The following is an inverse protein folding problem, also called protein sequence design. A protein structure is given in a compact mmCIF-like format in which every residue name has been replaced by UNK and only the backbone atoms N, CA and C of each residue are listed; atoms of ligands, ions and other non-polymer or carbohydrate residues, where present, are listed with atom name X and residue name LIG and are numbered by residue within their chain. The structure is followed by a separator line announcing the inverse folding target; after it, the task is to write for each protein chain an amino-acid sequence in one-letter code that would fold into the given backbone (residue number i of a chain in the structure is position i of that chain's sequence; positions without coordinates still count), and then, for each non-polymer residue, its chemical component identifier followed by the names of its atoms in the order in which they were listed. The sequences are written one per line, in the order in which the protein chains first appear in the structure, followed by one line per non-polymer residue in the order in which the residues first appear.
data_IF_791401630467
#
_entry.id   IF_791401630467
#
_cell.length_a   1.000
_cell.length_b   1.000
_cell.length_c   1.000
_cell.angle_alpha   90.00
_cell.angle_beta   90.00
_cell.angle_gamma   90.00
#
_symmetry.space_group_name_H-M   'P 1'
#
loop_
_entity.id
_entity.type
_entity.pdbx_description
1 polymer ?
#
# COMPACT_ATOMS: atom_id res chain seq x y z
N UNK A 1 2.40 -10.98 0.59
CA UNK A 1 1.60 -10.30 1.93
C UNK A 1 0.29 -11.00 1.38
N UNK A 2 -0.23 -11.23 0.24
CA UNK A 2 -1.26 -11.63 0.23
C UNK A 2 -2.09 -13.11 1.19
N UNK A 3 -0.76 -13.81 1.27
CA UNK A 3 -1.21 -14.95 2.07
C UNK A 3 -1.24 -14.42 3.41
N UNK A 4 -0.31 -13.59 4.04
CA UNK A 4 -0.44 -13.53 5.34
C UNK A 4 -1.71 -12.54 5.64
N UNK A 5 -2.32 -11.68 4.54
CA UNK A 5 -3.51 -10.88 5.14
C UNK A 5 -4.76 -11.77 4.47
N UNK A 6 -4.72 -12.99 3.96
CA UNK A 6 -6.09 -13.31 3.25
C UNK A 6 -7.07 -13.84 4.37
N UNK A 7 -6.24 -14.56 5.16
CA UNK A 7 -6.66 -15.92 5.86
C UNK A 7 -6.89 -17.00 5.66
N UNK A 8 -6.11 -17.03 4.50
CA UNK A 8 -5.38 -18.26 3.73
C UNK A 8 -4.48 -19.45 4.64
N UNK A 9 -4.44 -20.87 4.82
CA UNK A 9 -3.68 -21.62 5.45
C UNK A 9 -2.21 -21.11 4.74
N UNK A 10 -1.28 -20.84 5.92
CA UNK A 10 0.01 -20.90 5.57
C UNK A 10 1.19 -22.27 6.30
N UNK A 11 1.80 -22.99 5.36
CA UNK A 11 2.65 -23.10 5.29
C UNK A 11 4.02 -23.24 5.69
N UNK A 12 4.90 -23.32 6.66
CA UNK A 12 6.52 -22.93 7.00
C UNK A 12 7.15 -24.08 7.63
N UNK A 13 8.50 -23.58 7.44
CA UNK A 13 9.01 -24.57 8.68
C UNK A 13 10.02 -23.86 9.01
N UNK A 14 10.43 -24.42 10.02
CA UNK A 14 11.75 -23.69 11.02
C UNK A 14 13.04 -24.74 9.83
N UNK A 15 14.07 -24.14 10.43
CA UNK A 15 15.42 -24.68 9.93
C UNK A 15 15.56 -26.49 10.73
N UNK A 16 15.42 -27.13 9.70
CA UNK A 16 16.03 -28.44 10.37
C UNK A 16 14.34 -29.23 11.16
N UNK A 17 13.15 -28.19 10.77
CA UNK A 17 12.21 -28.96 11.69
C UNK A 17 11.27 -29.62 10.65
N UNK A 18 10.36 -29.75 11.13
CA UNK A 18 8.74 -30.97 9.81
C UNK A 18 8.30 -29.30 9.43
N UNK A 19 7.22 -29.60 8.56
CA UNK A 19 6.73 -28.06 7.96
C UNK A 19 5.55 -28.08 9.11
N UNK A 20 4.74 -27.29 9.52
CA UNK A 20 3.81 -27.28 9.81
C UNK A 20 2.79 -25.77 9.45
N UNK A 21 1.14 -25.82 9.87
CA UNK A 21 0.24 -25.13 8.36
C UNK A 21 -0.83 -24.18 9.91
N UNK A 22 -0.38 -23.00 9.46
CA UNK A 22 -1.52 -22.33 10.28
C UNK A 22 -2.04 -20.86 9.54
N UNK A 23 -2.97 -20.44 10.36
CA UNK A 23 -3.59 -19.30 9.85
C UNK A 23 -3.51 -17.96 10.48
N UNK A 24 -2.80 -17.52 9.51
CA UNK A 24 -2.68 -16.35 10.41
C UNK A 24 -3.84 -15.68 10.65
N UNK A 25 -3.38 -15.02 12.45
CA UNK A 25 -3.93 -13.79 12.94
C UNK A 25 -3.41 -12.72 13.62
N UNK A 26 -2.37 -12.50 13.21
CA UNK A 26 -1.67 -11.28 12.75
C UNK A 26 -2.14 -10.40 11.95
N UNK A 27 -2.25 -8.92 12.30
CA UNK A 27 -2.41 -7.65 11.22
C UNK A 27 -0.64 -7.25 11.24
N UNK A 28 -0.69 -6.92 10.07
CA UNK A 28 1.02 -6.28 9.69
C UNK A 28 0.96 -4.91 9.41
N UNK A 29 1.83 -4.00 10.60
CA UNK A 29 1.84 -2.40 10.80
C UNK A 29 3.50 -2.24 9.90
N UNK A 30 3.70 -1.53 9.30
CA UNK A 30 4.75 -1.03 8.62
C UNK A 30 4.65 0.48 8.77
N UNK A 31 6.34 0.73 9.64
CA UNK A 31 6.93 1.92 10.38
C UNK A 31 7.73 2.10 8.97
N UNK A 32 7.61 3.09 7.79
CA UNK A 32 8.56 3.54 6.99
C UNK A 32 8.37 5.06 6.86
N UNK A 33 10.07 5.96 6.15
CA UNK A 33 9.83 7.29 5.54
C UNK A 33 9.13 7.15 4.30
N UNK A 34 9.39 6.21 4.02
CA UNK A 34 9.01 6.19 2.60
C UNK A 34 8.15 5.24 2.29
N UNK A 35 7.03 5.82 1.46
CA UNK A 35 5.84 4.95 0.61
C UNK A 35 6.42 3.60 -0.10
N UNK A 36 5.89 2.35 0.32
CA UNK A 36 6.12 1.12 -0.37
C UNK A 36 6.00 1.38 -1.35
N UNK A 37 6.95 0.33 -2.81
CA UNK A 37 6.41 0.53 -3.78
C UNK A 37 5.27 -0.79 -4.09
N UNK A 38 4.29 -0.55 -4.49
CA UNK A 38 3.40 -1.44 -5.04
C UNK A 38 2.96 -1.66 -6.16
N UNK A 39 3.87 -2.54 -6.21
CA UNK A 39 4.37 -3.39 -7.98
C UNK A 39 2.35 -3.50 -9.16
N UNK A 40 1.63 -3.31 -8.35
CA UNK A 40 0.05 -4.12 -8.97
C UNK A 40 -1.23 -3.00 -8.71
N UNK A 41 -1.55 -2.86 -9.68
CA UNK A 41 -2.96 -2.00 -9.53
C UNK A 41 -4.50 -2.97 -8.88
N UNK A 42 -4.14 -4.06 -8.72
CA UNK A 42 -5.11 -5.58 -8.09
C UNK A 42 -6.00 -4.74 -7.06
N UNK A 43 -7.05 -4.44 -7.34
CA UNK A 43 -7.95 -4.26 -6.47
C UNK A 43 -7.56 -4.97 -4.92
N UNK A 44 -7.87 -6.53 -4.83
CA UNK A 44 -7.73 -7.79 -3.97
C UNK A 44 -6.45 -7.19 -2.94
N UNK A 45 -5.29 -6.80 -3.55
CA UNK A 45 -4.25 -6.01 -3.11
C UNK A 45 -4.53 -4.52 -2.24
N UNK A 46 -4.96 -3.60 -2.75
CA UNK A 46 -5.19 -2.42 -2.11
C UNK A 46 -6.29 -2.37 -1.34
N UNK A 47 -7.31 -3.16 -1.74
CA UNK A 47 -8.35 -2.85 -0.06
C UNK A 47 -8.12 -3.46 1.06
N UNK A 48 -6.70 -3.90 1.51
CA UNK A 48 -6.09 -4.82 2.25
C UNK A 48 -5.23 -3.66 2.95
N UNK A 49 -4.63 -3.16 2.26
CA UNK A 49 -3.58 -1.33 2.48
C UNK A 49 -4.42 -0.37 3.15
N UNK A 50 -3.47 -0.03 4.28
CA UNK A 50 -4.71 1.33 4.77
C UNK A 50 -3.03 2.33 5.45
N UNK A 51 -2.82 3.91 4.74
CA UNK A 51 -1.85 4.61 4.56
C UNK A 51 -2.18 5.26 5.66
N UNK A 52 -1.77 5.35 7.18
CA UNK A 52 -1.86 6.05 8.20
C UNK A 52 -0.83 7.26 8.07
N UNK A 53 -1.40 8.24 7.62
CA UNK A 53 -0.11 9.74 7.79
C UNK A 53 0.22 10.41 8.84
N UNK A 54 1.38 10.11 9.10
CA UNK A 54 2.22 10.92 10.14
C UNK A 54 2.75 12.75 9.61
N UNK A 55 1.86 13.81 9.46
CA UNK A 55 2.71 14.55 8.69
C UNK A 55 2.61 15.61 9.49
N UNK A 56 2.90 15.21 10.80
CA UNK A 56 3.43 16.63 11.90
C UNK A 56 5.37 16.16 12.01
N UNK A 57 5.50 17.29 11.70
CA UNK A 57 7.09 16.97 12.18
C UNK A 57 7.03 17.89 13.65
N UNK A 58 7.82 17.36 14.66
CA UNK A 58 8.12 18.17 15.91
C UNK A 58 9.61 18.64 16.19
N UNK A 59 9.41 20.10 16.12
CA UNK A 59 10.62 20.76 15.96
C UNK A 59 11.42 20.31 16.66
N UNK A 60 12.56 20.35 17.13
CA UNK A 60 14.25 19.81 17.63
C UNK A 60 14.19 20.25 19.58
N UNK A 61 13.52 21.70 19.75
CA UNK A 61 13.05 22.14 20.67
C UNK A 61 11.89 21.96 21.38
N UNK A 62 11.05 21.42 20.56
CA UNK A 62 9.58 21.09 20.92
C UNK A 62 9.94 19.09 21.49
N UNK A 63 10.92 18.61 20.95
CA UNK A 63 11.08 17.05 21.32
C UNK A 63 11.74 16.95 22.56
N UNK A 64 10.78 16.04 23.55
CA UNK A 64 10.62 15.61 24.82
C UNK A 64 11.58 14.24 24.94
N UNK A 65 12.72 14.52 25.30
CA UNK A 65 13.47 13.44 25.20
C UNK A 65 13.20 12.23 26.61
N UNK A 66 12.44 12.58 27.50
CA UNK A 66 11.94 11.37 28.48
C UNK A 66 10.61 11.22 28.22
N UNK A 67 10.21 11.79 26.87
CA UNK A 67 9.04 10.86 26.49
C UNK A 67 9.09 9.33 26.39
N UNK A 68 9.51 8.32 26.30
CA UNK A 68 9.59 7.18 26.72
C UNK A 68 9.55 6.81 27.89
N UNK A 69 9.92 7.40 29.03
CA UNK A 69 9.92 7.09 30.15
C UNK A 69 8.36 7.62 31.10
N UNK A 70 8.03 8.64 30.55
CA UNK A 70 6.60 9.47 30.60
C UNK A 70 5.74 8.37 30.32
N UNK A 71 5.61 8.18 29.04
CA UNK A 71 4.28 6.94 28.17
C UNK A 71 4.66 5.76 29.05
N UNK A 72 6.13 4.81 29.86
CA UNK A 72 6.05 3.89 30.37
C UNK A 72 5.14 4.48 31.74
N UNK A 73 5.07 5.74 32.39
CA UNK A 73 4.72 5.99 33.49
C UNK A 73 3.41 5.85 33.17
N UNK A 74 2.82 6.10 31.67
CA UNK A 74 1.14 6.25 31.38
C UNK A 74 0.85 4.60 30.99
N UNK A 75 1.28 3.43 31.03
CA UNK A 75 1.20 2.37 30.38
C UNK A 75 -0.26 1.70 30.27
N UNK A 76 -0.56 2.47 31.88
CA UNK A 76 -2.62 1.88 31.79
C UNK A 76 -3.26 2.42 30.97
N UNK A 77 -3.30 3.79 31.03
CA UNK A 77 -4.06 3.93 30.28
C UNK A 77 -3.91 4.37 28.59
N UNK A 78 -2.81 3.64 28.07
CA UNK A 78 -1.93 3.47 27.09
C UNK A 78 -2.94 1.58 26.69
N UNK A 79 -3.01 1.10 27.48
CA UNK A 79 -3.52 -0.37 27.68
C UNK A 79 -5.42 -0.34 27.26
N UNK A 80 -5.87 1.07 28.24
CA UNK A 80 -7.15 1.37 28.36
C UNK A 80 -7.13 1.49 27.14
N UNK A 81 -6.93 2.23 26.37
CA UNK A 81 -7.23 3.19 25.06
C UNK A 81 -7.11 2.03 24.25
N UNK A 82 -5.87 1.37 23.95
CA UNK A 82 -5.73 0.00 22.98
C UNK A 82 -7.64 -1.17 23.23
N UNK A 83 -7.77 -1.34 24.35
CA UNK A 83 -8.76 -2.41 24.65
C UNK A 83 -10.10 -1.93 24.09
N UNK A 84 -10.43 -0.41 24.68
CA UNK A 84 -11.40 0.50 23.75
C UNK A 84 -11.82 0.38 22.50
N UNK A 85 -10.49 0.86 22.11
CA UNK A 85 -10.05 0.63 20.22
C UNK A 85 -10.62 -0.61 19.58
N UNK A 86 -9.99 -1.80 20.43
CA UNK A 86 -9.98 -3.46 20.17
C UNK A 86 -11.82 -3.15 20.40
N UNK A 87 -12.22 -3.26 21.54
CA UNK A 87 -14.19 -3.11 21.52
C UNK A 87 -14.57 -2.70 20.74
N UNK A 88 -14.28 -1.47 20.02
CA UNK A 88 -14.66 -0.34 18.78
C UNK A 88 -14.81 -1.22 17.55
N UNK A 89 -13.79 -1.69 17.31
CA UNK A 89 -13.65 -2.41 15.68
C UNK A 89 -14.46 -3.79 16.18
N UNK A 90 -14.46 -4.47 16.95
CA UNK A 90 -15.46 -5.66 16.65
C UNK A 90 -16.50 -5.48 16.63
N UNK A 91 -17.08 -4.63 17.71
CA UNK A 91 -18.67 -4.07 16.97
C UNK A 91 -18.75 -3.23 15.90
N UNK A 92 -17.93 -2.20 14.65
CA UNK A 92 -17.82 -1.90 14.07
C UNK A 92 -17.12 -1.64 12.34
N UNK A 93 -15.67 -2.69 12.89
CA UNK A 93 -14.91 -2.88 12.22
C UNK A 93 -13.85 -1.57 12.18
N UNK A 94 -12.92 -1.44 11.39
CA UNK A 94 -11.80 -0.37 11.36
C UNK A 94 -12.39 1.05 10.90
N UNK A 95 -13.88 1.07 11.08
CA UNK A 95 -14.34 2.76 10.07
C UNK A 95 -13.28 3.13 9.11
N UNK A 96 -13.86 4.00 8.43
CA UNK A 96 -13.55 4.48 7.67
C UNK A 96 -12.95 6.24 7.66
N UNK A 97 -11.59 5.88 8.21
CA UNK A 97 -11.12 7.50 8.50
C UNK A 97 -10.69 8.75 7.13
N UNK A 98 -11.11 9.43 6.77
CA UNK A 98 -10.90 10.39 5.65
C UNK A 98 -9.57 10.59 5.43
N UNK A 99 -8.87 11.02 6.13
CA UNK A 99 -7.54 11.20 6.11
C UNK A 99 -6.66 9.81 5.55
N UNK A 100 -6.98 8.44 6.18
CA UNK A 100 -6.77 7.85 5.79
C UNK A 100 -7.23 7.32 4.68
N UNK A 101 -8.13 7.36 4.20
CA UNK A 101 -8.57 7.12 2.45
C UNK A 101 -8.17 7.48 1.50
N UNK A 102 -8.07 8.89 1.61
CA UNK A 102 -7.96 9.85 0.96
C UNK A 102 -5.95 9.14 0.67
N UNK A 103 -5.17 9.54 1.81
CA UNK A 103 -3.70 9.27 1.54
C UNK A 103 -3.88 7.58 1.08
N UNK A 104 -4.46 6.62 0.89
CA UNK A 104 -4.46 5.62 0.18
C UNK A 104 -4.56 5.91 -0.95
N UNK A 105 -5.78 6.44 -1.40
CA UNK A 105 -6.18 6.61 -2.80
C UNK A 105 -5.30 7.37 -3.99
N UNK A 106 -4.61 8.48 -2.60
CA UNK A 106 -3.23 9.11 -3.28
C UNK A 106 -2.42 8.17 -3.54
N UNK A 107 -2.00 7.29 -2.97
CA UNK A 107 -0.79 6.69 -2.50
C UNK A 107 -0.79 5.48 -4.42
N UNK A 108 -2.04 4.70 -4.09
CA UNK A 108 -2.65 3.86 -5.08
C UNK A 108 -2.34 4.73 -6.64
N UNK A 109 -2.80 5.86 -6.51
CA UNK A 109 -2.41 7.02 -8.09
C UNK A 109 -1.46 7.52 -8.13
N UNK A 110 -0.27 7.13 -7.46
CA UNK A 110 0.80 7.79 -7.53
C UNK A 110 1.60 5.94 -7.74
N UNK A 111 1.41 5.25 -7.45
CA UNK A 111 1.92 3.80 -7.76
C UNK A 111 1.42 3.11 -8.92
N UNK A 112 0.50 4.14 -9.90
CA UNK A 112 -0.28 3.58 -10.73
C UNK A 112 0.10 4.17 -12.14
N UNK A 113 1.48 4.40 -12.44
CA UNK A 113 2.31 4.86 -13.54
C UNK A 113 1.54 4.46 -14.99
N UNK A 114 1.28 3.58 -15.26
CA UNK A 114 0.50 3.03 -16.64
C UNK A 114 -1.18 3.88 -16.39
N UNK A 115 -1.16 4.13 -15.31
CA UNK A 115 -2.23 4.99 -15.58
C UNK A 115 -2.09 6.57 -15.38
N UNK A 116 -1.34 7.37 -15.14
CA UNK A 116 -0.84 8.46 -15.22
C UNK A 116 0.01 8.63 -17.02
N UNK A 117 0.21 7.70 -17.69
CA UNK A 117 0.50 7.62 -18.42
C UNK A 117 -0.43 7.87 -19.71
N UNK A 118 -1.79 6.89 -19.46
CA UNK A 118 -2.75 6.59 -20.25
C UNK A 118 -3.60 7.87 -20.45
N UNK A 119 -3.88 8.45 -18.99
CA UNK A 119 -4.47 9.96 -18.90
C UNK A 119 -3.58 11.27 -19.38
N UNK A 120 -2.21 10.85 -19.34
CA UNK A 120 -1.74 12.41 -19.79
C UNK A 120 -1.15 12.25 -21.33
N UNK A 121 -1.15 10.78 -21.94
CA UNK A 121 -0.16 10.69 -23.18
C UNK A 121 -1.47 10.17 -24.49
N UNK A 122 -2.62 9.27 -23.80
CA UNK A 122 -3.28 9.33 -24.58
C UNK A 122 -4.91 9.40 -24.57
N UNK A 123 -4.95 9.65 -25.61
CA UNK A 123 -6.67 9.82 -26.02
C UNK A 123 -6.93 8.09 -26.03
N UNK A 124 -8.20 8.12 -25.69
CA UNK A 124 -8.80 6.98 -25.45
C UNK A 124 -10.23 6.80 -26.29
N UNK A 125 -10.37 6.09 -27.50
CA UNK A 125 -11.07 6.16 -28.43
C UNK A 125 -11.64 4.56 -28.82
N UNK A 126 -12.79 4.25 -29.20
CA UNK A 126 -13.20 2.64 -29.40
C UNK A 126 -13.24 2.52 -30.48
N UNK A 127 -12.40 3.79 -31.72
CA UNK A 127 -12.30 3.72 -32.99
C UNK A 127 -10.73 4.20 -33.70
N UNK A 128 -10.22 4.47 -31.94
CA UNK A 128 -8.84 4.37 -32.67
C UNK A 128 -7.76 2.92 -32.17
N UNK A 129 -7.03 2.93 -32.84
CA UNK A 129 -5.80 1.37 -32.87
C UNK A 129 -4.68 2.13 -32.76
N UNK A 130 -3.74 1.68 -31.99
CA UNK A 130 -2.21 1.78 -32.59
C UNK A 130 -1.61 0.30 -31.81
N UNK A 131 -0.30 0.30 -32.44
CA UNK A 131 0.54 -1.27 -32.16
C UNK A 131 1.00 -1.23 -30.54
N UNK A 132 1.31 -2.28 -30.20
CA UNK A 132 1.35 -2.66 -28.56
C UNK A 132 2.57 -1.79 -28.69
N UNK A 133 3.60 -2.19 -29.82
CA UNK A 133 5.09 -1.42 -29.73
C UNK A 133 5.58 0.03 -29.80
N UNK A 134 4.27 0.62 -30.53
CA UNK A 134 4.80 2.24 -30.50
C UNK A 134 4.43 2.50 -28.94
N UNK A 135 3.13 2.06 -28.65
CA UNK A 135 2.53 2.69 -27.47
C UNK A 135 3.40 2.55 -26.45
N UNK A 136 4.21 1.40 -26.54
CA UNK A 136 5.12 0.72 -25.67
C UNK A 136 6.55 2.20 -25.19
N UNK A 137 6.76 2.27 -26.68
CA UNK A 137 7.97 3.20 -26.87
C UNK A 137 8.02 4.93 -26.04
N UNK A 138 6.45 5.08 -26.57
CA UNK A 138 5.89 6.34 -25.61
C UNK A 138 5.74 6.04 -24.42
N UNK A 139 5.44 4.84 -23.73
CA UNK A 139 5.45 4.80 -22.28
C UNK A 139 6.98 4.57 -21.69
N UNK A 140 7.70 4.48 -22.53
CA UNK A 140 9.03 4.39 -22.26
C UNK A 140 9.16 6.24 -22.19
N UNK A 141 9.20 6.83 -22.88
CA UNK A 141 9.44 8.46 -23.22
C UNK A 141 8.78 9.00 -21.58
N UNK A 142 7.41 8.42 -21.48
CA UNK A 142 6.49 8.95 -20.29
C UNK A 142 7.72 9.00 -19.27
N UNK A 143 7.65 7.80 -18.79
CA UNK A 143 8.74 7.29 -17.48
C UNK A 143 10.09 8.15 -17.57
N UNK A 144 10.40 7.95 -18.29
CA UNK A 144 12.09 8.98 -18.56
C UNK A 144 11.80 10.68 -18.10
N UNK A 145 10.69 11.20 -18.69
CA UNK A 145 10.37 12.16 -18.80
C UNK A 145 10.17 12.66 -17.16
N UNK A 146 9.13 11.55 -16.46
CA UNK A 146 8.75 11.64 -14.97
C UNK A 146 9.43 10.91 -13.95
N UNK A 147 10.57 10.45 -14.31
CA UNK A 147 11.38 10.45 -13.80
C UNK A 147 11.12 8.58 -13.02
N UNK A 148 10.08 7.84 -13.71
CA UNK A 148 9.41 6.41 -13.00
C UNK A 148 10.09 5.24 -13.99
N UNK A 149 10.36 4.77 -12.79
CA UNK A 149 11.08 3.33 -13.35
C UNK A 149 9.65 2.51 -14.23
N UNK A 150 10.04 2.02 -15.58
CA UNK A 150 9.02 1.69 -16.98
C UNK A 150 8.75 -0.15 -16.44
N UNK A 151 7.71 -0.49 -16.55
CA UNK A 151 7.08 -1.91 -16.70
C UNK A 151 8.18 -2.67 -17.81
N UNK A 152 8.33 -3.24 -17.86
CA UNK A 152 9.14 -4.48 -19.36
C UNK A 152 7.39 -4.41 -20.12
N UNK A 153 8.27 -5.28 -21.16
CA UNK A 153 7.01 -4.55 -22.28
C UNK A 153 6.07 -5.65 -22.20
N UNK A 154 6.60 -6.97 -21.48
CA UNK A 154 5.08 -7.93 -21.41
C UNK A 154 4.51 -7.64 -19.82
N UNK A 155 4.99 -7.44 -19.01
CA UNK A 155 3.77 -6.68 -18.14
C UNK A 155 2.56 -5.45 -18.57
N UNK A 156 3.44 -4.53 -19.29
CA UNK A 156 2.97 -3.90 -19.82
C UNK A 156 1.60 -4.00 -20.41
N UNK A 157 2.01 -4.95 -21.78
CA UNK A 157 1.28 -5.33 -22.26
C UNK A 157 -0.16 -6.26 -20.96
N UNK A 158 0.07 -7.08 -20.34
CA UNK A 158 -0.79 -7.27 -19.97
C UNK A 158 -1.58 -6.58 -18.80
N UNK A 159 -1.14 -6.20 -18.10
CA UNK A 159 -2.04 -4.42 -17.55
C UNK A 159 -2.94 -3.81 -18.49
N UNK A 160 -2.23 -3.55 -19.70
CA UNK A 160 -3.37 -2.70 -20.46
C UNK A 160 -4.41 -3.53 -20.99
N UNK A 161 -4.00 -5.00 -20.89
CA UNK A 161 -5.49 -5.90 -21.25
C UNK A 161 -6.31 -5.73 -20.33
N UNK A 162 -5.73 -6.14 -18.99
CA UNK A 162 -6.26 -5.99 -17.86
C UNK A 162 -7.36 -4.29 -17.28
N UNK A 163 -6.99 -3.65 -18.35
CA UNK A 163 -7.75 -2.23 -18.14
C UNK A 163 -8.75 -2.23 -19.01
N UNK A 164 -8.95 -3.03 -20.26
CA UNK A 164 -10.15 -3.13 -21.22
C UNK A 164 -9.76 -2.75 -22.33
#
# INVERSE_FOLDING_TARGET
MKMLTGGDQVTARRMREDFWSFRPTHKLALGTNHKPVVATTDHGTWRRQKLVPFTVTIPTEEQDRLLPEKLRAELGGILRWAVEGCMAWQRQGLGDAEAIREATEAWRDESDVLGGFLATCCEISSRATVPVRELYARFIGYCEATGEDPLRQKPFGQRLAERG
#
